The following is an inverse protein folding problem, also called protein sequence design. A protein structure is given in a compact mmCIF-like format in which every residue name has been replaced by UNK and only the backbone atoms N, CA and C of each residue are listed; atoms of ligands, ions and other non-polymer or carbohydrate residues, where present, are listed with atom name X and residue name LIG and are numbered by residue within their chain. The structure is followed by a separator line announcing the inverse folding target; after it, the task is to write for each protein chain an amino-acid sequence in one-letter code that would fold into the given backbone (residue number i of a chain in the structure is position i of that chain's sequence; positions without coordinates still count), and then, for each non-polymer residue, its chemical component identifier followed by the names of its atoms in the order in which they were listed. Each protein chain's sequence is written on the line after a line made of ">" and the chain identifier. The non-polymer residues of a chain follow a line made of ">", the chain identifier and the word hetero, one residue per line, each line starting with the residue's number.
data_IF_714249701209
#
_entry.id   IF_714249701209
#
_cell.length_a   1.000
_cell.length_b   1.000
_cell.length_c   1.000
_cell.angle_alpha   90.00
_cell.angle_beta   90.00
_cell.angle_gamma   90.00
#
_symmetry.space_group_name_H-M   'P 1'
#
loop_
_entity.id
_entity.type
_entity.pdbx_description
1 polymer ?
#
# COMPACT_ATOMS: atom_id res chain seq x y z
N UNK A 1 23.67 -42.26 18.87
CA UNK A 1 23.46 -41.31 19.75
C UNK A 1 23.22 -40.12 18.57
N UNK A 2 21.36 -40.33 18.33
CA UNK A 2 20.61 -39.98 17.24
C UNK A 2 21.57 -38.27 16.76
N UNK A 3 20.83 -38.23 15.50
CA UNK A 3 21.58 -37.21 14.74
C UNK A 3 20.00 -35.97 14.76
N UNK A 4 20.12 -35.39 15.59
CA UNK A 4 19.17 -34.46 15.81
C UNK A 4 19.01 -33.20 14.07
N UNK A 5 18.68 -33.94 13.20
CA UNK A 5 18.43 -33.05 12.33
C UNK A 5 17.23 -31.92 12.16
N UNK A 6 17.67 -30.67 12.63
CA UNK A 6 16.28 -29.53 12.55
C UNK A 6 16.19 -29.48 11.22
N UNK A 7 14.87 -29.30 11.06
CA UNK A 7 14.48 -28.39 9.59
C UNK A 7 14.17 -27.18 9.89
N UNK A 8 15.39 -26.11 9.43
CA UNK A 8 15.27 -24.94 9.41
C UNK A 8 14.62 -24.58 8.65
N UNK A 9 13.09 -24.47 9.16
CA UNK A 9 11.99 -23.69 8.56
C UNK A 9 11.47 -22.49 8.58
N UNK A 10 12.96 -21.69 7.98
CA UNK A 10 12.92 -20.71 7.33
C UNK A 10 12.05 -20.33 6.74
N UNK A 11 10.66 -19.86 6.74
CA UNK A 11 9.62 -19.49 6.04
C UNK A 11 10.74 -17.98 6.25
N UNK A 12 11.28 -18.38 4.35
CA UNK A 12 10.96 -17.10 3.59
C UNK A 12 9.74 -16.50 3.18
N UNK A 13 9.06 -15.68 3.92
CA UNK A 13 8.25 -14.48 3.23
C UNK A 13 8.93 -13.79 2.48
N UNK A 14 8.97 -14.77 1.34
CA UNK A 14 9.41 -13.24 0.10
C UNK A 14 8.52 -12.26 0.13
N UNK A 15 8.95 -11.68 0.76
CA UNK A 15 8.23 -10.04 0.63
C UNK A 15 8.62 -9.42 -0.44
N UNK A 16 8.70 -10.38 -1.90
CA UNK A 16 8.80 -9.84 -3.14
C UNK A 16 7.93 -8.50 -3.03
N UNK A 17 8.35 -7.19 -2.88
CA UNK A 17 7.56 -6.07 -3.32
C UNK A 17 7.17 -6.35 -4.47
N UNK A 18 5.60 -6.59 -4.43
CA UNK A 18 4.38 -5.99 -5.40
C UNK A 18 5.15 -4.82 -5.70
N UNK A 19 6.12 -4.46 -6.74
CA UNK A 19 6.10 -2.99 -7.51
C UNK A 19 4.55 -2.70 -7.28
N UNK A 20 3.75 -1.96 -6.85
CA UNK A 20 2.67 -1.44 -6.89
C UNK A 20 2.99 0.52 -6.47
N UNK A 21 2.46 1.18 -8.01
CA UNK A 21 2.46 1.85 -8.42
C UNK A 21 1.04 2.48 -7.71
N UNK A 22 0.88 3.60 -6.87
CA UNK A 22 -0.45 4.71 -6.59
C UNK A 22 -0.83 5.43 -7.49
N UNK A 23 -1.88 5.47 -8.31
CA UNK A 23 -1.97 6.71 -8.71
C UNK A 23 -3.40 7.80 -8.72
N UNK A 24 -3.44 9.25 -8.80
CA UNK A 24 -4.33 9.41 -8.73
C UNK A 24 -5.81 9.75 -9.70
N UNK A 25 -6.86 10.86 -9.67
CA UNK A 25 -7.62 11.14 -10.73
C UNK A 25 -6.94 12.64 -11.36
N UNK A 26 -6.08 13.05 -10.51
CA UNK A 26 -5.56 14.22 -11.06
C UNK A 26 -4.10 14.94 -11.66
N UNK A 27 -3.70 14.59 -12.56
CA UNK A 27 -2.33 14.89 -12.84
C UNK A 27 -1.61 15.69 -11.66
N UNK A 28 -0.44 14.85 -11.33
CA UNK A 28 0.38 15.49 -9.92
C UNK A 28 1.68 16.28 -10.60
N UNK A 29 1.98 15.85 -12.34
CA UNK A 29 3.01 17.04 -12.68
C UNK A 29 2.54 17.09 -14.44
N UNK A 30 3.52 18.20 -14.92
CA UNK A 30 3.61 18.01 -16.47
C UNK A 30 3.95 17.06 -16.83
N UNK A 31 3.75 16.16 -18.24
CA UNK A 31 3.33 15.09 -18.50
C UNK A 31 3.16 13.81 -17.89
N UNK A 32 2.19 14.61 -16.82
CA UNK A 32 1.50 12.61 -15.96
C UNK A 32 0.85 12.42 -17.60
N UNK A 33 0.56 11.19 -17.14
CA UNK A 33 -0.02 10.39 -18.65
C UNK A 33 -1.61 9.56 -17.96
N UNK A 34 -2.32 9.03 -18.41
CA UNK A 34 -3.40 7.96 -18.18
C UNK A 34 -3.27 6.78 -18.16
N UNK A 35 -3.21 5.68 -16.80
CA UNK A 35 -3.26 4.75 -17.05
C UNK A 35 -4.13 3.79 -16.27
N UNK A 36 -4.62 2.72 -16.75
CA UNK A 36 -5.94 1.62 -16.62
C UNK A 36 -4.99 1.65 -14.91
N UNK A 37 -6.46 1.66 -13.65
CA UNK A 37 -5.97 1.02 -12.92
C UNK A 37 -5.96 -0.99 -12.72
N UNK A 38 -5.13 -1.45 -12.14
CA UNK A 38 -4.85 -2.59 -12.53
C UNK A 38 -6.27 -3.58 -12.08
N UNK A 39 -6.78 -3.33 -10.85
CA UNK A 39 -7.88 -3.23 -9.69
C UNK A 39 -9.27 -3.34 -10.70
N UNK A 40 -10.03 -1.90 -10.83
CA UNK A 40 -10.89 -1.27 -10.63
C UNK A 40 -11.09 -0.96 -12.84
N UNK A 41 -9.91 -0.90 -13.10
CA UNK A 41 -9.81 -0.57 -14.89
C UNK A 41 -9.47 1.14 -15.30
N UNK A 42 -10.49 1.54 -14.09
CA UNK A 42 -10.29 3.45 -13.93
C UNK A 42 -8.99 4.01 -14.47
N UNK A 43 -9.05 5.24 -15.44
CA UNK A 43 -8.14 5.97 -15.94
C UNK A 43 -7.55 6.94 -14.67
N UNK A 44 -6.33 6.86 -14.42
CA UNK A 44 -5.71 7.15 -13.36
C UNK A 44 -4.79 7.97 -13.98
N UNK A 45 -4.04 8.97 -13.52
CA UNK A 45 -2.72 9.46 -13.95
C UNK A 45 -1.70 9.16 -13.24
N UNK A 46 -0.42 9.22 -14.36
CA UNK A 46 0.75 8.88 -13.83
C UNK A 46 1.89 9.55 -13.71
N UNK A 47 2.24 10.17 -13.08
CA UNK A 47 3.52 11.42 -12.81
C UNK A 47 4.78 10.45 -14.04
N UNK A 48 5.61 11.62 -14.15
CA UNK A 48 6.77 11.15 -15.44
C UNK A 48 7.41 10.15 -14.53
N UNK A 49 7.76 10.21 -13.30
CA UNK A 49 8.61 9.29 -12.50
C UNK A 49 8.08 8.04 -12.69
N UNK A 50 6.58 7.99 -12.21
CA UNK A 50 6.48 6.72 -11.56
C UNK A 50 5.84 6.14 -13.59
N UNK A 51 6.21 6.70 -14.33
CA UNK A 51 6.02 6.02 -15.99
C UNK A 51 7.81 5.87 -16.32
N UNK A 52 8.48 6.26 -15.94
CA UNK A 52 9.71 5.36 -15.90
C UNK A 52 9.90 4.44 -15.02
N UNK A 53 9.61 4.46 -13.95
CA UNK A 53 9.40 2.91 -13.08
C UNK A 53 8.23 2.00 -13.80
N UNK A 54 7.38 2.01 -14.39
CA UNK A 54 6.58 1.28 -15.45
C UNK A 54 7.38 0.95 -16.47
N UNK A 55 8.41 1.49 -17.02
CA UNK A 55 9.50 0.98 -18.34
C UNK A 55 10.15 0.07 -17.96
N UNK A 56 10.82 0.11 -16.62
CA UNK A 56 11.81 -0.60 -15.97
C UNK A 56 11.20 -1.98 -15.30
N UNK A 57 10.13 -1.76 -14.84
CA UNK A 57 9.51 -2.96 -14.24
C UNK A 57 7.79 -2.94 -14.73
N UNK A 58 7.53 -3.43 -15.66
CA UNK A 58 6.33 -3.39 -16.53
C UNK A 58 5.54 -4.54 -16.13
N UNK A 59 5.88 -5.36 -14.92
CA UNK A 59 5.06 -5.79 -14.44
C UNK A 59 4.57 -5.29 -13.38
N UNK A 60 4.92 -3.96 -12.83
CA UNK A 60 4.41 -3.18 -11.95
C UNK A 60 3.04 -2.94 -12.04
N UNK A 61 2.06 -3.39 -10.60
CA UNK A 61 0.67 -2.83 -10.77
C UNK A 61 0.17 -1.59 -10.40
N UNK A 62 -0.57 -0.84 -11.69
CA UNK A 62 -0.68 0.41 -11.13
C UNK A 62 -2.30 0.49 -10.65
N UNK A 63 -2.29 0.97 -9.17
CA UNK A 63 -3.52 1.08 -8.22
C UNK A 63 -3.68 2.43 -8.04
N UNK A 64 -5.40 2.64 -7.69
CA UNK A 64 -5.99 3.97 -7.91
C UNK A 64 -5.65 3.94 -6.09
N UNK A 65 -6.21 5.64 -5.61
CA UNK A 65 -6.33 5.82 -4.53
C UNK A 65 -7.17 5.41 -3.95
N UNK A 66 -8.55 5.52 -4.48
CA UNK A 66 -9.78 4.45 -4.05
C UNK A 66 -9.60 2.60 -3.67
N UNK A 67 -9.21 1.94 -4.87
CA UNK A 67 -8.79 0.19 -4.73
C UNK A 67 -7.57 0.30 -3.70
N UNK A 68 -6.50 1.09 -3.44
CA UNK A 68 -5.54 1.39 -2.04
C UNK A 68 -6.67 0.86 -0.88
N UNK A 69 -7.19 2.13 -0.58
CA UNK A 69 -8.26 2.59 0.45
C UNK A 69 -9.19 1.09 0.91
N UNK A 70 -9.67 0.42 -0.67
CA UNK A 70 -10.62 -0.60 0.16
C UNK A 70 -9.21 -1.33 0.53
N UNK A 71 -8.33 -2.07 -0.07
CA UNK A 71 -7.57 -3.16 0.10
C UNK A 71 -6.71 -2.71 1.57
N UNK A 72 -6.61 -1.72 1.85
CA UNK A 72 -5.60 -1.22 3.20
C UNK A 72 -7.09 -1.24 4.49
N UNK A 73 -8.73 -1.50 4.27
CA UNK A 73 -9.66 -2.08 4.94
C UNK A 73 -9.21 -1.76 6.24
N UNK A 74 -9.89 -0.38 6.74
CA UNK A 74 -10.32 0.48 7.72
C UNK A 74 -9.07 0.25 9.40
N UNK A 75 -8.06 0.17 8.56
CA UNK A 75 -6.68 -0.07 9.93
C UNK A 75 -6.01 1.20 9.74
N UNK A 76 -6.29 2.32 9.43
CA UNK A 76 -5.88 3.69 9.75
C UNK A 76 -6.77 4.45 9.30
N UNK A 77 -7.70 5.00 9.62
CA UNK A 77 -7.76 6.58 9.94
C UNK A 77 -9.56 6.23 11.20
N UNK A 78 -9.33 5.58 12.42
CA UNK A 78 -10.16 6.08 13.22
C UNK A 78 -9.54 7.09 13.78
N UNK A 79 -9.39 8.47 12.62
CA UNK A 79 -9.42 9.49 13.85
C UNK A 79 -9.98 9.46 15.22
N UNK A 80 -9.39 9.56 16.30
CA UNK A 80 -9.79 9.35 17.36
C UNK A 80 -11.10 10.29 17.06
N UNK A 81 -12.16 9.99 17.82
CA UNK A 81 -13.69 10.91 17.91
C UNK A 81 -12.64 11.70 19.35
N UNK A 82 -13.12 13.27 19.79
CA UNK A 82 -13.12 13.36 21.27
C UNK A 82 -13.08 13.11 22.29
N UNK A 83 -14.05 12.49 21.85
CA UNK A 83 -14.64 11.30 22.91
C UNK A 83 -13.67 10.20 23.45
N UNK A 84 -12.33 9.92 22.79
CA UNK A 84 -11.17 9.13 23.72
C UNK A 84 -10.30 9.52 24.56
N UNK A 85 -10.35 10.93 24.37
CA UNK A 85 -9.52 11.97 25.25
C UNK A 85 -9.99 12.41 26.57
N UNK A 86 -11.30 11.88 27.00
CA UNK A 86 -11.90 11.78 28.14
C UNK A 86 -11.57 10.60 29.69
N UNK A 87 -10.73 9.67 28.96
CA UNK A 87 -10.67 8.39 30.35
C UNK A 87 -9.82 8.57 31.05
N UNK A 88 -8.44 9.82 30.72
CA UNK A 88 -7.19 9.29 31.35
C UNK A 88 -6.95 10.03 32.36
N UNK A 89 -7.87 11.07 33.17
CA UNK A 89 -7.56 11.79 33.97
C UNK A 89 -8.40 11.41 35.37
N UNK A 90 -9.19 10.22 35.68
CA UNK A 90 -9.67 10.24 36.60
C UNK A 90 -9.00 8.58 37.27
N UNK A 91 -7.45 9.18 37.42
CA UNK A 91 -6.41 8.02 37.99
C UNK A 91 -5.44 8.62 39.01
N UNK A 92 -6.23 9.56 40.07
CA UNK A 92 -4.94 9.41 40.98
C UNK A 92 -6.32 9.93 42.32
N UNK A 93 -5.80 8.65 42.95
CA UNK A 93 -6.23 8.60 44.87
C UNK A 93 -5.40 7.61 45.06
#
# INVERSE_FOLDING_TARGET
>A
MSDEKTPDTSVHHRNEPMDVLVAGDIPAAPGSRQFACADCGNKVWVAPSGQHRLKLNPKAKIICLDCLFKMQGDAVLKRPTDAEILLDLSGTN
#
